data_IF_130627410681
#
_entry.id   IF_130627410681
#
_cell.length_a   1.000
_cell.length_b   1.000
_cell.length_c   1.000
_cell.angle_alpha   90.00
_cell.angle_beta   90.00
_cell.angle_gamma   90.00
#
_symmetry.space_group_name_H-M   'P 1'
#
loop_
_entity.id
_entity.type
_entity.pdbx_description
1 polymer ?
#
# COMPACT_ATOMS: atom_id res chain seq x y z
N UNK A 1 5.32 -2.57 -19.64
CA UNK A 1 5.69 -2.22 -18.48
C UNK A 1 4.74 -3.66 -18.08
N UNK A 2 5.48 -4.75 -17.71
CA UNK A 2 5.14 -6.22 -17.05
C UNK A 2 5.55 -6.26 -15.89
N UNK A 3 5.07 -5.24 -14.72
CA UNK A 3 5.48 -5.20 -13.47
C UNK A 3 4.74 -5.92 -12.89
N UNK A 4 5.39 -7.12 -12.41
CA UNK A 4 4.70 -8.72 -12.03
C UNK A 4 4.40 -8.07 -10.37
N UNK A 5 3.78 -6.69 -9.72
CA UNK A 5 3.38 -6.87 -9.04
C UNK A 5 2.41 -7.75 -8.19
N UNK A 6 2.95 -8.69 -7.89
CA UNK A 6 2.02 -9.67 -6.38
C UNK A 6 1.68 -8.33 -5.53
N UNK A 7 0.31 -8.94 -5.64
CA UNK A 7 -0.23 -8.23 -4.56
C UNK A 7 0.30 -8.53 -2.91
N UNK A 8 0.83 -7.52 -2.52
CA UNK A 8 1.41 -7.15 -1.09
C UNK A 8 0.79 -8.37 -0.03
N UNK A 9 -0.79 -8.37 -0.42
CA UNK A 9 -1.49 -9.24 0.78
C UNK A 9 -1.62 -10.36 0.58
N UNK A 10 -0.85 -11.34 -0.66
CA UNK A 10 -0.82 -12.18 -0.75
C UNK A 10 -0.19 -12.97 1.06
N UNK A 11 -0.76 -13.56 1.45
CA UNK A 11 -0.78 -14.48 2.78
C UNK A 11 -0.24 -15.80 2.31
N UNK A 12 1.18 -15.67 2.07
CA UNK A 12 2.08 -16.72 1.29
C UNK A 12 1.99 -17.55 2.71
N UNK A 13 1.25 -18.59 2.11
CA UNK A 13 1.65 -20.39 2.30
C UNK A 13 2.40 -20.64 2.01
N UNK A 14 3.86 -20.48 2.93
CA UNK A 14 5.06 -20.99 2.85
C UNK A 14 4.44 -21.88 3.51
N UNK A 15 4.64 -23.23 3.06
CA UNK A 15 4.34 -24.46 3.36
C UNK A 15 6.02 -24.91 4.04
N UNK A 16 6.21 -24.86 5.04
CA UNK A 16 7.20 -25.27 5.97
C UNK A 16 7.63 -26.76 5.75
N UNK A 17 9.11 -26.13 5.17
CA UNK A 17 9.91 -27.33 4.98
C UNK A 17 10.86 -27.51 5.72
N UNK A 18 10.73 -28.89 7.53
CA UNK A 18 11.21 -29.11 8.65
C UNK A 18 11.73 -28.72 9.44
N UNK A 19 12.18 -27.23 9.85
CA UNK A 19 12.31 -27.02 11.25
C UNK A 19 12.06 -27.77 12.36
N UNK A 20 12.44 -28.57 13.06
CA UNK A 20 12.35 -29.51 14.23
C UNK A 20 12.75 -28.52 15.01
N UNK A 21 12.20 -27.69 15.48
CA UNK A 21 12.48 -26.90 16.37
C UNK A 21 11.54 -26.59 17.48
N UNK A 22 10.82 -27.35 18.70
CA UNK A 22 9.91 -27.30 19.48
C UNK A 22 9.68 -26.22 20.34
N UNK A 23 9.11 -25.33 20.05
CA UNK A 23 8.84 -23.96 21.16
C UNK A 23 6.96 -24.39 21.30
N UNK A 24 6.59 -25.83 22.13
CA UNK A 24 5.47 -25.49 22.44
C UNK A 24 5.06 -24.87 23.75
N UNK A 25 4.95 -23.49 23.64
CA UNK A 25 4.77 -22.57 24.79
C UNK A 25 3.46 -22.24 25.30
N UNK A 26 2.69 -22.50 24.37
CA UNK A 26 0.97 -22.63 24.81
C UNK A 26 -0.29 -23.49 24.54
N UNK A 27 0.20 -24.48 24.60
CA UNK A 27 -0.23 -25.88 25.41
C UNK A 27 -0.49 -26.74 26.23
N UNK A 28 -0.70 -26.74 27.15
CA UNK A 28 -0.22 -28.17 28.16
C UNK A 28 -0.33 -28.98 27.62
N UNK A 29 0.30 -30.04 27.94
CA UNK A 29 0.90 -31.31 26.93
C UNK A 29 -0.76 -32.31 27.24
N UNK A 30 -1.67 -32.58 25.84
CA UNK A 30 -1.97 -33.64 25.77
C UNK A 30 -1.77 -34.38 26.35
N UNK A 31 -2.68 -35.55 27.13
CA UNK A 31 -2.00 -36.65 27.53
C UNK A 31 -1.68 -38.07 26.34
N UNK A 32 -0.43 -38.32 26.33
CA UNK A 32 0.42 -39.38 25.66
C UNK A 32 -1.15 -40.24 25.46
N UNK A 33 -1.75 -40.43 24.37
CA UNK A 33 -2.67 -41.55 23.66
C UNK A 33 -1.87 -42.57 23.28
N UNK A 34 -2.44 -43.93 23.98
CA UNK A 34 -1.64 -45.19 23.65
C UNK A 34 -1.37 -45.14 21.97
N UNK A 35 -0.21 -45.34 22.12
CA UNK A 35 0.36 -46.30 20.85
C UNK A 35 -0.14 -47.27 20.20
N UNK A 36 -1.33 -47.39 20.33
CA UNK A 36 -2.00 -48.38 19.43
C UNK A 36 -1.95 -47.86 17.72
N UNK A 37 -0.72 -47.44 17.44
CA UNK A 37 -1.14 -46.98 15.97
C UNK A 37 -1.68 -48.07 15.17
N UNK A 38 -2.64 -48.02 14.99
CA UNK A 38 -3.93 -48.58 13.40
C UNK A 38 -2.84 -48.14 12.55
N UNK A 39 -1.88 -48.88 12.03
CA UNK A 39 -1.42 -48.45 10.55
C UNK A 39 -2.75 -48.58 9.69
N UNK A 40 -3.11 -46.96 9.43
CA UNK A 40 -4.23 -47.13 8.52
C UNK A 40 -3.60 -47.40 7.05
N UNK A 41 -3.86 -48.41 6.62
CA UNK A 41 -3.56 -48.95 5.23
C UNK A 41 -3.18 -47.49 4.53
N UNK A 42 -1.72 -47.46 3.97
CA UNK A 42 -1.31 -46.38 3.36
C UNK A 42 -1.94 -46.15 2.16
N UNK A 43 -3.16 -46.12 1.74
CA UNK A 43 -3.74 -46.03 0.65
C UNK A 43 -2.85 -44.56 -0.18
N UNK A 44 -2.58 -44.29 -1.11
CA UNK A 44 -1.66 -43.00 -1.87
C UNK A 44 -2.88 -42.24 -1.91
N UNK A 45 -2.67 -41.00 -1.08
CA UNK A 45 -3.84 -40.26 -1.35
C UNK A 45 -3.47 -39.62 -2.56
N UNK A 46 -5.42 -39.71 -3.01
CA UNK A 46 -5.64 -39.54 -4.37
C UNK A 46 -6.51 -38.19 -4.31
N UNK A 47 -5.83 -36.90 -4.53
CA UNK A 47 -6.61 -35.98 -4.20
C UNK A 47 -7.49 -36.22 -4.90
N UNK A 48 -8.71 -35.59 -4.26
CA UNK A 48 -10.60 -35.90 -4.55
C UNK A 48 -10.45 -34.63 -5.82
N UNK A 49 -9.89 -35.34 -7.23
CA UNK A 49 -10.32 -34.37 -8.54
C UNK A 49 -11.46 -34.13 -8.24
N UNK A 50 -12.14 -32.73 -8.09
CA UNK A 50 -13.67 -32.67 -7.62
C UNK A 50 -13.86 -32.21 -8.90
N UNK A 51 -14.21 -32.97 -10.52
CA UNK A 51 -14.83 -32.71 -11.04
C UNK A 51 -16.00 -32.43 -11.88
N UNK A 52 -17.09 -32.57 -10.65
CA UNK A 52 -18.35 -32.11 -10.44
C UNK A 52 -18.63 -30.96 -8.65
N UNK A 53 -17.43 -30.42 -8.88
CA UNK A 53 -17.45 -29.38 -7.48
C UNK A 53 -18.71 -28.58 -8.35
N UNK A 54 -19.06 -28.03 -7.16
CA UNK A 54 -20.71 -27.12 -6.93
C UNK A 54 -20.20 -25.60 -7.38
N UNK A 55 -19.03 -25.46 -7.65
CA UNK A 55 -18.52 -23.78 -8.49
C UNK A 55 -18.57 -24.35 -10.21
N UNK A 56 -18.55 -25.56 -10.57
CA UNK A 56 -18.81 -25.27 -12.23
C UNK A 56 -20.15 -24.81 -12.59
N UNK A 57 -20.19 -24.14 -13.72
CA UNK A 57 -20.95 -23.98 -14.32
C UNK A 57 -21.84 -24.64 -14.28
N UNK A 58 -23.14 -24.46 -13.63
CA UNK A 58 -24.46 -25.24 -13.54
C UNK A 58 -25.64 -25.24 -15.03
N UNK A 59 -24.81 -24.29 -16.03
CA UNK A 59 -25.51 -23.84 -17.09
C UNK A 59 -26.79 -22.99 -16.49
N UNK A 60 -26.78 -22.24 -14.94
CA UNK A 60 -27.31 -21.70 -14.59
C UNK A 60 -26.94 -19.99 -14.51
N UNK A 61 -27.50 -18.93 -14.60
CA UNK A 61 -27.43 -17.68 -14.70
C UNK A 61 -27.15 -17.35 -12.80
N UNK A 62 -26.17 -16.15 -12.63
CA UNK A 62 -26.10 -15.47 -11.60
C UNK A 62 -27.44 -15.40 -11.10
N UNK A 63 -28.41 -15.05 -11.59
CA UNK A 63 -29.44 -14.47 -11.05
C UNK A 63 -30.37 -15.62 -10.63
N UNK A 64 -30.20 -16.40 -11.95
CA UNK A 64 -31.35 -17.51 -11.01
C UNK A 64 -30.57 -18.51 -10.15
N UNK A 65 -29.69 -18.28 -10.23
CA UNK A 65 -28.81 -19.28 -8.90
C UNK A 65 -28.92 -18.63 -7.81
N UNK A 66 -29.04 -17.18 -7.60
CA UNK A 66 -29.32 -16.35 -6.39
C UNK A 66 -30.81 -15.68 -5.88
N UNK A 67 -31.36 -16.82 -6.69
CA UNK A 67 -33.34 -16.03 -6.50
C UNK A 67 -33.68 -17.88 -6.54
N UNK A 68 -33.34 -18.92 -6.83
CA UNK A 68 -33.49 -20.14 -6.82
C UNK A 68 -33.07 -20.90 -5.57
N UNK A 69 -31.73 -20.92 -5.29
CA UNK A 69 -31.40 -21.42 -4.12
C UNK A 69 -31.00 -20.51 -3.21
N UNK A 70 -31.80 -20.79 -1.70
CA UNK A 70 -31.49 -20.10 -0.59
C UNK A 70 -30.06 -19.96 -0.29
N UNK A 71 -29.08 -20.65 -0.77
CA UNK A 71 -27.94 -20.83 -0.69
C UNK A 71 -27.19 -19.48 -1.69
N UNK A 72 -27.54 -19.64 -3.04
CA UNK A 72 -27.57 -19.38 -4.26
C UNK A 72 -26.33 -18.03 -4.42
N UNK A 73 -26.76 -16.69 -3.22
CA UNK A 73 -25.75 -15.69 -3.32
C UNK A 73 -24.34 -16.58 -2.65
N UNK A 74 -24.03 -17.30 -1.91
CA UNK A 74 -22.96 -17.93 -1.20
C UNK A 74 -22.09 -18.61 -2.62
N UNK A 75 -22.87 -19.54 -3.33
CA UNK A 75 -22.05 -20.23 -4.31
C UNK A 75 -21.56 -19.42 -5.34
N UNK A 76 -22.64 -18.15 -5.56
CA UNK A 76 -22.18 -17.11 -6.51
C UNK A 76 -20.74 -16.37 -6.38
N UNK A 77 -20.45 -16.21 -4.66
CA UNK A 77 -19.59 -15.32 -4.46
C UNK A 77 -18.51 -16.64 -4.09
N UNK A 78 -18.16 -18.06 -4.21
CA UNK A 78 -17.53 -18.62 -4.13
C UNK A 78 -16.92 -19.08 -5.39
N UNK A 79 -17.79 -19.39 -6.32
CA UNK A 79 -17.40 -18.98 -7.83
C UNK A 79 -16.88 -17.84 -8.19
N UNK A 80 -17.14 -16.80 -8.18
CA UNK A 80 -16.27 -15.76 -8.79
C UNK A 80 -14.93 -15.76 -7.65
N UNK A 81 -14.77 -16.50 -6.33
CA UNK A 81 -13.30 -16.23 -5.63
C UNK A 81 -12.62 -17.39 -6.35
N UNK A 82 -13.15 -18.24 -6.71
CA UNK A 82 -12.56 -19.49 -7.41
C UNK A 82 -12.43 -19.47 -8.44
N UNK A 83 -12.57 -18.43 -9.74
CA UNK A 83 -12.11 -17.80 -10.80
C UNK A 83 -11.29 -16.52 -10.52
N UNK A 84 -10.94 -15.98 -10.04
CA UNK A 84 -9.97 -15.33 -9.04
C UNK A 84 -8.66 -16.12 -8.82
N UNK A 85 -8.80 -17.09 -8.08
CA UNK A 85 -7.47 -18.27 -7.86
C UNK A 85 -7.14 -18.63 -8.41
N UNK A 86 -7.70 -18.59 -9.71
CA UNK A 86 -7.10 -19.67 -11.11
C UNK A 86 -6.85 -18.49 -12.33
N UNK A 87 -6.86 -17.41 -11.95
CA UNK A 87 -6.63 -16.13 -12.39
C UNK A 87 -7.24 -15.89 -13.53
N UNK A 88 -8.52 -16.08 -13.96
CA UNK A 88 -9.43 -16.14 -14.85
C UNK A 88 -10.43 -15.03 -14.24
N UNK A 89 -9.66 -14.03 -14.92
CA UNK A 89 -10.07 -12.37 -13.99
C UNK A 89 -11.10 -12.39 -14.57
N UNK A 90 -10.83 -12.34 -16.01
CA UNK A 90 -12.25 -12.05 -16.82
C UNK A 90 -14.04 -12.82 -16.42
N UNK A 91 -13.97 -14.02 -16.07
CA UNK A 91 -15.01 -14.73 -15.49
C UNK A 91 -14.86 -14.35 -14.41
N UNK A 92 -14.30 -14.46 -12.98
CA UNK A 92 -14.49 -13.45 -12.11
C UNK A 92 -15.04 -11.90 -11.60
N UNK A 93 -15.00 -11.49 -12.65
CA UNK A 93 -15.07 -9.69 -13.46
C UNK A 93 -16.77 -10.09 -13.53
N UNK A 94 -17.21 -11.10 -14.35
CA UNK A 94 -18.05 -10.92 -15.40
C UNK A 94 -19.58 -11.84 -14.16
N UNK A 95 -19.12 -12.62 -12.96
CA UNK A 95 -19.54 -12.70 -11.82
C UNK A 95 -19.90 -12.45 -11.17
N UNK A 96 -18.88 -11.09 -10.48
CA UNK A 96 -18.67 -10.44 -9.85
C UNK A 96 -20.12 -8.98 -9.91
N UNK A 97 -20.05 -8.54 -11.55
CA UNK A 97 -20.51 -7.37 -11.58
C UNK A 97 -21.87 -7.93 -11.97
N UNK A 98 -22.29 -9.04 -12.41
CA UNK A 98 -23.95 -9.56 -12.18
C UNK A 98 -24.00 -9.38 -11.13
N UNK A 99 -23.39 -10.12 -10.02
CA UNK A 99 -23.83 -10.51 -8.79
C UNK A 99 -24.31 -9.06 -7.90
N UNK A 100 -23.43 -7.62 -8.34
CA UNK A 100 -23.58 -6.50 -7.65
C UNK A 100 -25.24 -5.88 -8.42
N UNK A 101 -25.06 -6.43 -10.04
CA UNK A 101 -26.32 -5.45 -10.89
C UNK A 101 -27.62 -6.57 -9.87
N UNK A 102 -27.48 -7.53 -9.74
CA UNK A 102 -28.70 -8.29 -9.18
C UNK A 102 -29.53 -7.55 -7.66
N UNK A 103 -27.95 -7.92 -6.99
CA UNK A 103 -28.48 -7.27 -5.57
C UNK A 103 -28.69 -5.78 -5.80
N UNK A 104 -28.79 -5.17 -6.57
CA UNK A 104 -29.18 -3.57 -7.05
C UNK A 104 -30.23 -3.20 -7.45
N UNK A 105 -31.13 -4.58 -7.99
CA UNK A 105 -32.26 -4.75 -8.73
C UNK A 105 -33.41 -3.99 -7.90
N UNK A 106 -32.79 -5.77 -6.92
CA UNK A 106 -33.51 -6.22 -5.99
C UNK A 106 -33.75 -5.49 -5.09
N UNK A 107 -32.98 -4.41 -4.37
CA UNK A 107 -33.03 -3.39 -3.62
C UNK A 107 -33.58 -2.02 -3.68
N UNK A 108 -33.74 -1.78 -5.25
CA UNK A 108 -34.58 -0.91 -5.39
C UNK A 108 -35.96 -1.02 -5.36
N UNK A 109 -36.74 -2.62 -5.96
CA UNK A 109 -37.80 -2.73 -6.29
C UNK A 109 -38.27 -3.29 -4.85
N UNK A 110 -38.01 -2.88 -3.72
CA UNK A 110 -38.38 -3.04 -2.53
C UNK A 110 -38.94 -1.59 -2.24
N UNK A 111 -40.03 -1.17 -2.60
CA UNK A 111 -40.90 0.16 -1.84
C UNK A 111 -41.06 -0.02 -0.23
N UNK A 112 -40.36 0.92 0.84
CA UNK A 112 -40.47 0.54 1.87
C UNK A 112 -41.94 0.84 2.26
N UNK A 113 -42.15 -0.55 2.70
CA UNK A 113 -43.50 -1.07 3.23
C UNK A 113 -43.88 0.02 4.31
N UNK A 114 -44.78 0.59 4.31
CA UNK A 114 -45.07 1.15 5.21
C UNK A 114 -45.91 0.37 6.21
N UNK A 115 -45.57 1.13 7.78
CA UNK A 115 -45.57 -0.05 8.97
C UNK A 115 -47.48 -0.51 8.68
N UNK A 116 -47.76 -1.29 8.14
CA UNK A 116 -48.73 -2.46 8.63
C UNK A 116 -48.49 -3.54 9.62
N UNK A 117 -48.75 -2.69 11.07
CA UNK A 117 -48.76 -3.23 12.17
C UNK A 117 -49.58 -4.40 12.65
N UNK A 118 -50.02 -5.12 11.24
CA UNK A 118 -51.10 -6.45 11.82
C UNK A 118 -49.63 -7.51 11.81
N UNK A 119 -49.60 -8.61 12.72
CA UNK A 119 -48.56 -9.32 12.91
C UNK A 119 -49.27 -10.53 12.23
N UNK A 120 -49.88 -10.29 10.91
CA UNK A 120 -49.20 -11.93 10.12
C UNK A 120 -48.17 -12.59 9.86
N UNK A 121 -48.35 -13.95 9.89
CA UNK A 121 -47.05 -14.53 9.98
C UNK A 121 -46.69 -14.59 8.26
N UNK A 122 -46.11 -14.03 7.77
CA UNK A 122 -46.00 -13.93 6.41
C UNK A 122 -44.92 -15.02 6.43
N UNK A 123 -45.68 -16.19 5.20
CA UNK A 123 -45.06 -17.02 4.38
C UNK A 123 -44.18 -16.27 3.62
N UNK A 124 -42.48 -16.87 3.64
CA UNK A 124 -41.80 -16.31 2.63
C UNK A 124 -42.08 -16.57 1.37
N UNK A 125 -42.18 -15.12 0.59
CA UNK A 125 -42.63 -15.43 -0.65
C UNK A 125 -41.65 -15.95 -1.25
N UNK A 126 -41.36 -17.06 -2.48
CA UNK A 126 -40.41 -17.69 -3.05
C UNK A 126 -40.03 -16.01 -4.34
N UNK A 127 -38.64 -15.99 -4.29
CA UNK A 127 -38.15 -14.89 -5.05
C UNK A 127 -37.75 -13.61 -4.55
N UNK A 128 -38.02 -13.87 -2.84
CA UNK A 128 -37.16 -12.20 -2.37
C UNK A 128 -35.93 -12.22 -1.84
N UNK A 129 -34.98 -12.10 -2.76
CA UNK A 129 -33.37 -11.88 -2.51
C UNK A 129 -33.21 -11.38 -1.08
N UNK A 130 -32.57 -12.06 -0.08
CA UNK A 130 -32.14 -12.18 1.43
C UNK A 130 -31.10 -11.19 1.67
N UNK A 131 -30.40 -11.61 0.14
CA UNK A 131 -29.15 -10.76 0.23
C UNK A 131 -28.69 -9.07 0.24
N UNK A 132 -28.27 -8.23 0.81
CA UNK A 132 -28.57 -7.10 1.21
C UNK A 132 -26.63 -6.21 0.83
N UNK A 133 -25.90 -6.99 0.98
CA UNK A 133 -24.27 -6.96 0.88
C UNK A 133 -23.83 -7.34 0.05
N UNK A 134 -23.18 -6.54 -0.91
CA UNK A 134 -22.57 -6.54 -2.48
C UNK A 134 -21.18 -5.82 -2.15
N UNK A 135 -20.56 -6.05 -0.95
CA UNK A 135 -19.28 -5.11 -0.52
C UNK A 135 -18.25 -6.29 -1.14
N UNK A 136 -18.00 -7.09 -1.10
CA UNK A 136 -17.21 -8.05 -1.50
C UNK A 136 -17.10 -8.33 -2.95
N UNK A 137 -18.32 -8.76 -3.26
CA UNK A 137 -18.40 -8.71 -4.86
C UNK A 137 -18.56 -7.29 -5.58
N UNK A 138 -18.25 -6.07 -4.98
CA UNK A 138 -17.89 -4.49 -5.61
C UNK A 138 -16.53 -4.61 -5.66
N UNK A 139 -15.41 -5.35 -4.60
CA UNK A 139 -14.19 -5.89 -4.27
C UNK A 139 -13.73 -6.27 -5.24
N UNK A 140 -14.38 -7.56 -5.38
CA UNK A 140 -14.02 -8.58 -6.60
C UNK A 140 -13.62 -8.05 -7.97
N UNK A 141 -14.95 -7.37 -8.44
CA UNK A 141 -15.31 -6.96 -9.95
C UNK A 141 -14.03 -5.51 -9.85
N UNK A 142 -13.37 -5.21 -8.72
CA UNK A 142 -12.40 -3.97 -8.55
C UNK A 142 -11.31 -4.20 -9.27
N UNK A 143 -11.11 -5.33 -8.37
CA UNK A 143 -9.25 -5.58 -8.66
C UNK A 143 -9.50 -6.84 -9.79
N UNK A 144 -10.54 -7.26 -10.56
CA UNK A 144 -10.42 -7.67 -11.81
C UNK A 144 -10.58 -6.75 -13.04
N UNK A 145 -11.10 -5.61 -12.47
CA UNK A 145 -11.35 -4.83 -13.51
C UNK A 145 -9.90 -3.70 -13.84
N UNK A 146 -8.88 -3.71 -12.74
CA UNK A 146 -7.74 -3.16 -12.61
C UNK A 146 -6.31 -4.37 -13.18
N UNK A 147 -6.96 -5.62 -13.02
CA UNK A 147 -5.11 -6.77 -13.63
C UNK A 147 -6.21 -6.85 -14.85
N UNK A 148 -7.56 -6.85 -15.75
CA UNK A 148 -7.91 -6.38 -16.76
C UNK A 148 -7.34 -5.04 -18.06
N UNK A 149 -6.96 -3.92 -16.93
CA UNK A 149 -7.39 -2.52 -17.65
C UNK A 149 -8.61 -2.53 -18.67
N UNK A 150 -9.70 -2.23 -17.51
CA UNK A 150 -11.10 -1.95 -18.24
C UNK A 150 -11.81 -0.84 -17.76
N UNK A 151 -11.07 -0.02 -18.31
CA UNK A 151 -10.98 1.09 -17.36
C UNK A 151 -12.40 2.14 -17.77
N UNK A 152 -13.15 1.78 -18.36
CA UNK A 152 -14.26 2.41 -19.08
C UNK A 152 -15.67 1.91 -17.97
N UNK A 153 -15.49 0.67 -16.79
CA UNK A 153 -16.02 0.38 -16.11
C UNK A 153 -15.73 0.89 -14.69
N UNK A 154 -14.18 1.26 -14.83
CA UNK A 154 -13.50 1.47 -13.27
C UNK A 154 -13.69 2.43 -12.56
N UNK A 155 -13.81 3.51 -13.01
CA UNK A 155 -14.76 4.99 -12.75
C UNK A 155 -15.60 4.56 -11.72
N UNK A 156 -16.31 3.98 -12.60
CA UNK A 156 -18.08 3.67 -11.90
C UNK A 156 -17.96 2.76 -10.51
N UNK A 157 -17.22 1.66 -10.69
CA UNK A 157 -16.81 0.71 -9.53
C UNK A 157 -16.45 1.10 -8.59
N UNK A 158 -15.00 2.29 -8.56
CA UNK A 158 -14.40 2.92 -7.62
C UNK A 158 -16.07 3.88 -6.68
N UNK A 159 -16.40 4.24 -7.26
CA UNK A 159 -17.40 5.87 -6.71
C UNK A 159 -18.32 4.45 -6.20
N UNK A 160 -18.80 3.40 -6.69
CA UNK A 160 -19.86 2.57 -6.03
C UNK A 160 -19.21 2.22 -5.24
N UNK A 161 -17.89 1.83 -4.73
CA UNK A 161 -17.62 0.93 -3.26
C UNK A 161 -17.12 2.49 -2.12
N UNK A 162 -18.32 2.43 -1.24
CA UNK A 162 -18.26 3.27 -0.04
C UNK A 162 -17.49 2.98 0.95
N UNK A 163 -17.44 1.75 1.23
CA UNK A 163 -16.69 1.67 2.32
C UNK A 163 -15.32 1.76 2.91
N UNK A 164 -14.63 2.06 3.88
CA UNK A 164 -13.20 2.80 4.92
C UNK A 164 -12.93 1.83 4.80
N UNK A 165 -12.60 0.74 5.36
CA UNK A 165 -11.78 -0.57 5.20
C UNK A 165 -10.47 -0.46 4.74
N UNK A 166 -9.46 -0.19 5.44
CA UNK A 166 -7.98 0.22 5.06
C UNK A 166 -7.67 -0.82 3.76
N UNK A 167 -8.17 -1.77 3.38
CA UNK A 167 -7.72 -2.42 1.96
C UNK A 167 -8.31 -1.73 0.88
N UNK A 168 -9.56 -1.78 1.21
CA UNK A 168 -10.45 -0.92 0.12
C UNK A 168 -9.91 0.88 -0.12
N UNK A 169 -9.35 1.19 0.77
CA UNK A 169 -8.99 2.25 0.35
C UNK A 169 -7.61 2.32 -0.23
N UNK A 170 -6.94 1.27 0.10
CA UNK A 170 -5.18 1.18 -0.97
C UNK A 170 -6.11 0.85 -2.29
N UNK A 171 -7.59 0.17 -2.27
CA UNK A 171 -7.50 -0.17 -3.70
C UNK A 171 -8.34 0.71 -4.19
N UNK A 172 -9.15 1.70 -3.82
CA UNK A 172 -9.47 2.75 -4.37
C UNK A 172 -8.44 3.59 -4.99
N UNK A 173 -7.32 3.61 -4.32
CA UNK A 173 -6.44 4.88 -4.37
C UNK A 173 -5.70 4.20 -5.70
N UNK A 174 -5.07 3.07 -5.71
CA UNK A 174 -4.33 2.55 -7.17
C UNK A 174 -5.32 2.68 -8.28
N UNK A 175 -6.90 2.41 -7.97
CA UNK A 175 -7.81 2.62 -9.24
C UNK A 175 -7.83 3.99 -9.74
N UNK A 176 -7.72 4.91 -9.06
CA UNK A 176 -8.00 6.42 -9.56
C UNK A 176 -6.56 6.74 -9.62
N UNK A 177 -5.20 6.40 -9.58
CA UNK A 177 -4.26 6.53 -10.26
C UNK A 177 -4.15 5.82 -11.37
N UNK A 178 -4.94 4.61 -12.13
CA UNK A 178 -5.11 4.47 -12.85
C UNK A 178 -5.77 4.96 -13.73
N UNK A 179 -6.96 5.70 -13.09
CA UNK A 179 -7.68 6.59 -13.89
C UNK A 179 -7.02 8.14 -14.70
N UNK A 180 -5.88 8.21 -14.06
CA UNK A 180 -5.43 9.63 -13.75
C UNK A 180 -5.49 10.42 -12.94
N UNK A 181 -6.70 10.44 -12.23
CA UNK A 181 -7.32 10.90 -10.93
C UNK A 181 -6.27 10.95 -9.55
N UNK A 182 -5.27 11.76 -10.23
CA UNK A 182 -4.38 11.52 -8.94
C UNK A 182 -4.67 12.01 -7.80
N UNK A 183 -5.26 13.95 -7.51
CA UNK A 183 -5.92 14.46 -6.92
C UNK A 183 -6.80 13.52 -5.38
N UNK A 184 -7.78 12.82 -6.35
CA UNK A 184 -8.41 12.13 -5.68
C UNK A 184 -7.60 11.03 -5.04
N UNK A 185 -7.00 9.98 -5.73
CA UNK A 185 -6.23 8.81 -5.11
C UNK A 185 -5.22 9.76 -3.58
N UNK A 186 -4.79 11.00 -3.81
CA UNK A 186 -4.15 11.49 -2.60
C UNK A 186 -5.19 11.76 -1.98
N UNK A 187 -6.17 12.86 -1.99
CA UNK A 187 -6.98 13.00 -1.07
C UNK A 187 -7.70 11.76 0.05
N UNK A 188 -8.33 10.47 -0.95
CA UNK A 188 -8.41 9.47 -0.05
C UNK A 188 -7.75 8.78 0.92
N UNK A 189 -5.59 9.16 0.31
CA UNK A 189 -5.17 8.24 1.37
C UNK A 189 -4.64 9.21 2.56
N UNK A 190 -4.89 10.42 2.34
CA UNK A 190 -4.49 11.62 3.36
C UNK A 190 -5.71 11.65 4.10
N UNK A 191 -6.90 11.29 4.16
CA UNK A 191 -8.23 10.75 4.82
C UNK A 191 -7.76 10.28 5.50
N UNK A 192 -7.67 9.21 4.99
CA UNK A 192 -7.10 7.72 6.29
C UNK A 192 -6.15 7.86 6.80
N UNK A 193 -5.18 8.68 6.26
CA UNK A 193 -4.07 8.56 7.28
C UNK A 193 -4.38 9.24 8.49
N UNK A 194 -5.08 10.85 8.25
CA UNK A 194 -5.64 11.57 9.01
C UNK A 194 -6.10 10.34 10.08
N UNK A 195 -6.99 9.57 9.73
CA UNK A 195 -7.69 8.79 10.87
C UNK A 195 -6.64 7.78 11.50
N UNK A 196 -5.79 7.18 10.82
CA UNK A 196 -4.92 6.03 11.53
C UNK A 196 -3.19 6.68 11.38
N UNK A 197 -2.91 6.91 12.39
CA UNK A 197 -1.59 7.35 12.76
C UNK A 197 -0.40 6.32 11.95
N UNK A 198 0.83 6.68 11.24
CA UNK A 198 1.91 5.91 10.91
C UNK A 198 1.72 4.60 9.86
N UNK A 199 0.95 4.56 9.23
CA UNK A 199 0.98 3.65 8.51
C UNK A 199 2.08 3.86 7.00
N UNK A 200 3.01 3.33 7.11
CA UNK A 200 4.47 3.58 5.70
C UNK A 200 3.91 3.25 4.89
N UNK A 201 3.23 2.38 4.52
CA UNK A 201 2.31 2.08 3.42
C UNK A 201 1.23 3.11 2.61
N UNK A 202 0.85 4.19 3.30
CA UNK A 202 -0.06 5.21 2.80
C UNK A 202 1.18 5.88 2.05
N UNK A 203 2.05 5.99 3.02
CA UNK A 203 3.08 7.35 2.89
C UNK A 203 3.82 6.76 1.30
N UNK A 204 4.49 5.57 1.12
CA UNK A 204 5.04 4.62 -0.05
C UNK A 204 3.94 5.50 -0.89
N UNK A 205 2.37 4.64 -0.89
CA UNK A 205 1.51 4.90 -1.63
C UNK A 205 1.34 6.59 -2.23
N UNK A 206 1.62 7.33 -1.49
CA UNK A 206 1.46 8.70 -2.05
C UNK A 206 2.82 9.19 -2.97
N UNK A 207 3.59 8.53 -2.28
CA UNK A 207 5.20 9.55 -3.09
C UNK A 207 4.44 8.69 -4.23
N UNK A 208 3.95 7.40 -4.90
CA UNK A 208 4.24 6.46 -6.12
C UNK A 208 2.91 7.50 -6.92
N UNK A 209 2.25 7.88 -6.23
CA UNK A 209 0.95 8.69 -6.89
C UNK A 209 1.21 10.01 -7.14
N UNK A 210 2.57 10.70 -6.28
CA UNK A 210 3.14 11.99 -7.08
C UNK A 210 3.93 11.85 -8.05
N UNK A 211 5.01 10.65 -8.27
CA UNK A 211 5.20 10.00 -9.28
C UNK A 211 4.82 9.76 -10.48
N UNK A 212 3.69 9.32 -10.41
CA UNK A 212 2.98 8.81 -11.44
C UNK A 212 2.24 10.08 -11.77
N UNK A 213 1.88 10.91 -11.25
CA UNK A 213 1.08 12.52 -11.75
C UNK A 213 2.43 13.47 -12.64
N UNK A 214 3.66 13.30 -11.78
CA UNK A 214 4.83 13.79 -12.89
C UNK A 214 5.11 13.22 -14.09
N UNK A 215 4.72 12.03 -13.79
CA UNK A 215 5.36 11.43 -15.70
C UNK A 215 4.20 11.26 -16.34
N UNK A 216 2.85 11.59 -15.62
CA UNK A 216 1.62 12.48 -16.66
C UNK A 216 2.32 13.88 -17.45
N UNK A 217 2.30 14.52 -16.55
CA UNK A 217 2.47 16.25 -16.62
C UNK A 217 3.73 16.19 -17.76
N UNK A 218 4.98 15.20 -17.80
CA UNK A 218 5.94 15.27 -18.39
C UNK A 218 5.47 14.83 -20.05
N UNK A 219 4.42 13.89 -20.00
CA UNK A 219 4.06 13.45 -21.04
C UNK A 219 3.26 14.04 -21.82
N UNK A 220 2.42 14.81 -21.13
CA UNK A 220 1.29 16.15 -21.87
C UNK A 220 1.90 17.10 -22.62
N UNK A 221 3.26 17.41 -21.70
CA UNK A 221 4.27 18.92 -22.03
C UNK A 221 4.94 18.57 -23.49
N UNK A 222 5.23 17.25 -23.58
CA UNK A 222 5.83 16.25 -25.30
C UNK A 222 4.48 16.98 -25.78
N UNK A 223 3.46 16.36 -25.83
CA UNK A 223 2.82 16.22 -27.06
C UNK A 223 2.07 17.51 -27.32
N UNK A 224 1.46 18.75 -26.74
CA UNK A 224 1.66 20.05 -26.61
C UNK A 224 2.55 20.46 -27.44
N UNK A 225 4.31 20.50 -27.41
CA UNK A 225 5.20 21.16 -28.02
C UNK A 225 5.04 20.48 -29.56
N UNK A 226 4.72 19.82 -29.62
CA UNK A 226 4.21 18.75 -31.40
C UNK A 226 3.19 19.64 -32.17
N UNK A 227 2.11 20.30 -31.63
CA UNK A 227 1.13 20.81 -32.55
C UNK A 227 1.21 22.27 -32.56
N UNK A 228 1.66 23.07 -31.93
CA UNK A 228 2.45 24.34 -32.49
C UNK A 228 2.85 24.52 -33.74
N UNK A 229 2.06 24.73 -34.59
CA UNK A 229 2.79 24.99 -36.15
C UNK A 229 3.53 26.22 -35.75
N UNK A 230 4.57 26.45 -36.57
CA UNK A 230 5.93 27.90 -36.57
C UNK A 230 4.60 29.07 -36.62
N UNK A 231 3.88 29.43 -36.13
CA UNK A 231 3.31 30.61 -36.45
C UNK A 231 4.06 31.78 -36.47
N UNK A 232 5.26 32.45 -36.58
CA UNK A 232 5.80 33.53 -36.67
C UNK A 232 5.57 34.79 -36.02
N UNK A 233 5.10 34.37 -34.45
CA UNK A 233 4.86 35.73 -33.52
C UNK A 233 6.71 36.06 -33.11
N UNK A 234 7.21 37.20 -32.80
CA UNK A 234 8.45 36.93 -32.07
C UNK A 234 8.15 37.44 -30.73
N UNK A 235 7.30 37.93 -30.47
CA UNK A 235 7.51 38.85 -29.30
C UNK A 235 6.68 38.76 -28.07
N UNK A 236 5.99 37.50 -27.62
CA UNK A 236 5.28 37.38 -26.25
C UNK A 236 5.95 36.79 -25.38
N UNK A 237 6.76 35.43 -25.58
CA UNK A 237 6.59 34.18 -24.76
C UNK A 237 7.78 33.71 -24.05
N UNK A 238 8.31 34.49 -23.45
CA UNK A 238 9.65 34.22 -22.35
C UNK A 238 8.89 33.39 -21.15
N UNK A 239 7.76 34.18 -20.50
CA UNK A 239 7.68 33.46 -19.04
C UNK A 239 7.04 32.16 -19.01
N UNK A 240 6.62 31.67 -19.94
CA UNK A 240 5.83 30.35 -19.65
C UNK A 240 6.97 28.82 -18.99
N UNK A 241 8.02 28.63 -19.79
CA UNK A 241 8.94 27.37 -19.47
C UNK A 241 9.23 27.49 -18.19
N UNK A 242 9.76 28.48 -17.73
CA UNK A 242 10.27 28.70 -16.26
C UNK A 242 9.14 28.15 -15.33
N UNK A 243 8.28 28.48 -14.95
CA UNK A 243 6.79 27.84 -14.27
C UNK A 243 6.24 26.28 -14.67
N UNK A 244 6.80 25.75 -15.62
CA UNK A 244 6.02 24.58 -15.39
C UNK A 244 7.27 23.38 -15.15
N UNK A 245 9.12 23.80 -15.05
CA UNK A 245 9.66 23.27 -14.48
C UNK A 245 9.99 23.28 -13.12
N UNK A 246 9.17 24.48 -12.45
CA UNK A 246 9.52 24.49 -11.02
C UNK A 246 8.54 23.45 -10.93
N UNK A 247 7.50 23.54 -10.92
CA UNK A 247 6.12 23.12 -10.43
C UNK A 247 6.47 21.44 -10.78
N UNK A 248 7.50 20.97 -11.57
CA UNK A 248 7.98 19.34 -12.09
C UNK A 248 8.52 19.05 -10.60
N UNK A 249 9.24 20.03 -10.60
CA UNK A 249 10.53 19.32 -9.10
C UNK A 249 9.25 19.78 -7.80
N UNK A 250 8.23 20.70 -7.69
CA UNK A 250 7.78 20.60 -6.74
C UNK A 250 7.25 19.13 -6.92
N UNK A 251 6.62 18.63 -7.63
CA UNK A 251 5.52 17.64 -7.66
C UNK A 251 6.69 16.33 -6.72
N UNK A 252 7.90 16.24 -7.71
CA UNK A 252 8.78 15.42 -7.33
C UNK A 252 9.71 15.60 -6.07
N UNK A 253 9.28 16.61 -5.41
CA UNK A 253 9.60 17.35 -3.93
C UNK A 253 8.78 15.94 -3.13
N UNK A 254 7.41 16.59 -3.59
CA UNK A 254 6.16 15.87 -2.50
C UNK A 254 6.21 14.37 -2.41
N UNK A 255 7.09 13.85 -3.94
CA UNK A 255 7.30 12.32 -4.16
C UNK A 255 8.30 11.50 -3.07
N UNK A 256 9.19 12.59 -2.95
CA UNK A 256 10.47 12.08 -2.10
C UNK A 256 10.09 12.46 -0.35
N UNK A 257 9.89 13.91 0.17
CA UNK A 257 9.10 13.16 1.21
C UNK A 257 7.81 12.53 2.05
N UNK A 258 7.45 12.43 1.41
CA UNK A 258 6.62 10.93 1.11
C UNK A 258 7.39 9.62 1.47
N UNK A 259 8.35 9.33 0.22
CA UNK A 259 8.88 7.83 0.35
C UNK A 259 9.97 8.48 1.47
N UNK A 260 10.69 9.53 2.44
CA UNK A 260 11.39 9.68 3.18
C UNK A 260 10.69 9.44 4.33
N UNK A 261 9.12 9.90 4.54
CA UNK A 261 8.67 9.68 6.22
C UNK A 261 8.44 8.07 5.60
N UNK A 262 7.86 7.11 4.66
CA UNK A 262 7.38 5.77 4.78
C UNK A 262 8.86 5.20 4.94
N UNK A 263 10.01 5.75 4.70
CA UNK A 263 11.44 5.07 5.12
C UNK A 263 11.23 5.13 6.56
N UNK A 264 11.04 5.98 7.31
CA UNK A 264 11.32 6.14 8.62
C UNK A 264 10.10 5.56 9.14
N UNK A 265 8.81 5.77 9.00
CA UNK A 265 8.18 4.52 9.60
C UNK A 265 8.61 3.29 9.63
N UNK A 266 9.13 2.91 8.62
CA UNK A 266 9.65 1.48 7.89
C UNK A 266 10.17 1.04 9.57
N UNK A 267 11.73 1.95 9.44
CA UNK A 267 12.92 1.57 10.71
C UNK A 267 11.94 1.72 11.80
N UNK A 268 11.57 2.86 11.89
CA UNK A 268 10.60 2.54 13.50
C UNK A 268 9.60 1.45 13.38
N UNK A 269 9.23 0.36 13.14
CA UNK A 269 8.95 -0.63 13.07
C UNK A 269 9.68 -1.73 13.83
N UNK A 270 8.70 -2.78 14.33
CA UNK A 270 9.18 -3.96 15.23
C UNK A 270 9.57 -4.95 13.78
N UNK A 271 9.32 -5.16 12.58
CA UNK A 271 8.91 -5.97 11.74
C UNK A 271 10.65 -6.63 11.48
N UNK A 272 11.82 -6.17 11.41
CA UNK A 272 12.89 -5.93 11.14
C UNK A 272 13.53 -7.36 12.70
N UNK A 273 12.59 -7.31 13.97
CA UNK A 273 13.25 -8.08 14.91
C UNK A 273 12.08 -8.97 14.86
N UNK A 274 11.29 -9.30 14.25
CA UNK A 274 10.78 -10.85 14.18
C UNK A 274 10.77 -11.63 12.79
N UNK A 275 11.04 -12.38 12.86
CA UNK A 275 11.72 -13.85 12.37
C UNK A 275 11.07 -14.01 11.15
N UNK A 276 9.96 -14.41 11.40
CA UNK A 276 8.61 -14.21 10.27
C UNK A 276 8.57 -12.92 9.18
N UNK A 277 8.92 -12.29 9.91
CA UNK A 277 8.35 -10.92 9.41
C UNK A 277 9.61 -10.55 8.67
N UNK A 278 11.10 -10.54 9.02
CA UNK A 278 12.08 -10.06 8.53
C UNK A 278 12.26 -9.94 7.03
N UNK A 279 12.32 -11.03 6.45
CA UNK A 279 12.93 -11.20 5.24
C UNK A 279 11.51 -9.94 4.31
N UNK A 280 10.20 -10.34 4.97
CA UNK A 280 9.46 -9.55 4.07
C UNK A 280 9.91 -7.51 4.20
N UNK A 281 10.20 -7.57 5.27
CA UNK A 281 10.89 -6.30 6.09
C UNK A 281 12.14 -5.60 4.77
N UNK A 282 13.04 -7.17 5.01
CA UNK A 282 14.06 -5.99 4.35
C UNK A 282 14.17 -6.11 2.59
N UNK A 283 12.70 -7.15 1.87
CA UNK A 283 12.73 -6.33 0.41
C UNK A 283 11.96 -5.12 0.40
N UNK A 284 11.17 -4.70 1.34
CA UNK A 284 10.00 -3.53 1.42
C UNK A 284 11.02 -2.69 1.71
N UNK A 285 11.88 -2.73 2.40
CA UNK A 285 12.95 -1.40 2.79
C UNK A 285 14.07 -1.79 1.71
N UNK A 286 14.67 -2.45 0.78
CA UNK A 286 15.24 -2.18 -0.21
C UNK A 286 14.44 -1.97 -1.43
N UNK A 287 13.11 -1.81 -1.60
CA UNK A 287 12.15 -0.93 -2.65
C UNK A 287 12.50 0.55 -1.97
N UNK A 288 12.23 0.72 -0.76
CA UNK A 288 11.95 2.05 -0.45
C UNK A 288 13.30 2.81 -0.78
N UNK A 289 14.55 2.31 -0.18
CA UNK A 289 15.80 2.90 -0.37
C UNK A 289 16.26 2.96 -1.98
N UNK A 290 15.90 2.18 -2.69
CA UNK A 290 16.34 2.46 -4.43
C UNK A 290 15.22 3.47 -5.03
N UNK A 291 13.87 3.81 -3.99
CA UNK A 291 13.04 4.89 -4.52
C UNK A 291 13.25 5.84 -4.27
N UNK A 292 13.41 6.21 -3.03
CA UNK A 292 14.33 7.05 -2.13
C UNK A 292 15.66 7.60 -2.89
N UNK A 293 16.52 7.04 -3.25
CA UNK A 293 17.91 7.13 -4.22
C UNK A 293 17.14 8.10 -5.67
N UNK A 294 16.48 7.30 -5.95
CA UNK A 294 15.70 7.99 -7.64
C UNK A 294 15.49 8.81 -7.60
N UNK A 295 14.81 9.43 -6.01
CA UNK A 295 13.54 10.38 -6.17
C UNK A 295 14.98 11.96 -5.36
N UNK A 296 16.35 11.11 -4.92
CA UNK A 296 17.09 12.22 -4.39
C UNK A 296 17.63 12.85 -5.50
N UNK A 297 17.84 12.31 -7.03
CA UNK A 297 18.55 11.95 -7.45
C UNK A 297 18.06 13.21 -9.00
N UNK A 298 16.42 12.77 -8.63
CA UNK A 298 15.50 13.82 -9.82
C UNK A 298 15.27 15.26 -8.61
N UNK A 299 15.91 15.10 -7.52
CA UNK A 299 15.49 16.51 -6.89
C UNK A 299 16.97 17.06 -6.55
N UNK A 300 17.80 16.75 -7.53
CA UNK A 300 19.26 17.11 -7.31
C UNK A 300 20.03 17.56 -5.99
N UNK A 301 19.71 16.21 -4.74
CA UNK A 301 20.75 16.01 -3.86
C UNK A 301 21.88 15.44 -4.50
N UNK A 302 23.19 15.74 -3.74
CA UNK A 302 24.09 14.52 -3.85
C UNK A 302 24.10 13.65 -3.54
N UNK A 303 23.76 12.67 -3.88
CA UNK A 303 24.20 11.39 -3.32
C UNK A 303 25.75 11.19 -3.09
N UNK A 304 26.34 11.29 -1.86
CA UNK A 304 27.54 11.12 -1.74
C UNK A 304 27.10 9.63 -1.08
N UNK A 305 26.67 8.80 -1.92
CA UNK A 305 26.96 7.57 -1.74
C UNK A 305 28.11 6.75 -2.15
N UNK A 306 29.15 6.90 -0.97
CA UNK A 306 30.18 6.59 -0.96
C UNK A 306 30.84 5.10 -1.85
N UNK A 307 31.39 5.64 -3.07
CA UNK A 307 31.75 4.50 -3.75
C UNK A 307 33.05 4.09 -2.97
N UNK A 308 33.15 4.09 -1.87
CA UNK A 308 34.61 3.76 -1.45
C UNK A 308 34.42 2.25 -0.50
N UNK A 309 33.56 1.69 -0.24
CA UNK A 309 33.19 0.79 0.47
C UNK A 309 33.07 -0.53 -0.74
N UNK A 310 32.58 -0.39 -1.80
CA UNK A 310 32.62 -1.59 -2.79
C UNK A 310 34.15 -2.38 -3.18
N UNK A 311 35.16 -1.80 -3.00
CA UNK A 311 36.58 -2.30 -3.58
C UNK A 311 37.57 -2.82 -2.77
N UNK A 312 37.29 -2.83 -1.24
CA UNK A 312 38.15 -3.46 -0.56
C UNK A 312 38.01 -5.10 -0.22
N UNK A 313 37.10 -5.64 -0.50
CA UNK A 313 36.65 -6.94 0.32
C UNK A 313 37.45 -7.91 -0.30
N UNK A 314 38.62 -7.64 -1.46
CA UNK A 314 38.84 -8.94 -2.23
C UNK A 314 40.58 -8.86 -1.68
N UNK A 315 41.15 -8.77 -0.61
CA UNK A 315 41.92 -8.98 -0.18
C UNK A 315 42.23 -10.25 0.77
N UNK A 316 41.93 -11.26 0.51
CA UNK A 316 42.66 -12.59 1.01
C UNK A 316 42.38 -12.47 2.44
N UNK A 317 41.88 -14.23 2.60
CA UNK A 317 41.43 -13.93 3.87
C UNK A 317 42.91 -14.64 4.86
N UNK A 318 43.36 -13.89 5.60
CA UNK A 318 45.10 -14.39 6.34
C UNK A 318 44.11 -14.18 8.12
N UNK A 319 44.03 -14.77 8.76
CA UNK A 319 42.96 -14.57 9.85
C UNK A 319 43.88 -13.26 10.89
N UNK A 320 42.87 -12.68 11.51
CA UNK A 320 43.53 -11.95 11.88
C UNK A 320 43.63 -11.89 13.90
N UNK A 321 44.45 -11.25 14.18
CA UNK A 321 45.10 -11.57 15.79
C UNK A 321 43.77 -10.63 16.51
N UNK A 322 43.79 -11.80 17.62
CA UNK A 322 42.92 -10.24 18.56
C UNK A 322 42.74 -10.24 19.64
N UNK A 323 43.25 -8.70 18.80
CA UNK A 323 43.27 -7.11 19.49
C UNK A 323 42.08 -6.71 19.63
N UNK A 324 40.95 -6.22 20.87
CA UNK A 324 40.23 -5.44 21.00
C UNK A 324 40.27 -4.05 20.66
N UNK A 325 39.39 -3.65 19.78
CA UNK A 325 39.46 -2.02 19.59
C UNK A 325 39.63 -1.15 20.91
N UNK A 326 40.58 -0.02 20.37
CA UNK A 326 40.92 1.00 21.78
C UNK A 326 39.76 1.85 21.68
N UNK A 327 39.31 2.33 23.12
CA UNK A 327 38.04 2.98 23.21
C UNK A 327 37.76 4.43 22.78
N UNK A 328 38.84 4.51 22.23
CA UNK A 328 39.68 6.20 21.54
C UNK A 328 38.52 6.41 19.96
N UNK A 329 39.39 5.43 19.22
CA UNK A 329 38.73 5.30 17.87
C UNK A 329 36.94 5.65 17.67
N UNK A 330 36.24 5.20 18.64
CA UNK A 330 34.50 4.91 18.85
C UNK A 330 34.11 6.65 18.83
N UNK A 331 34.43 7.80 19.41
CA UNK A 331 34.17 8.42 19.78
C UNK A 331 34.38 9.80 18.79
N UNK A 332 35.47 9.04 18.10
CA UNK A 332 35.80 10.59 16.45
C UNK A 332 35.03 9.99 15.75
N UNK A 333 34.21 8.69 15.62
CA UNK A 333 33.75 8.18 14.36
C UNK A 333 32.06 8.77 14.03
N UNK A 334 31.75 8.74 15.84
CA UNK A 334 30.47 9.27 16.53
C UNK A 334 30.55 10.74 16.07
N UNK A 335 31.21 11.19 16.49
CA UNK A 335 31.52 13.03 15.94
C UNK A 335 31.02 13.29 14.94
N UNK A 336 32.03 12.44 13.92
CA UNK A 336 32.04 12.72 12.32
C UNK A 336 30.55 12.22 11.77
N UNK A 337 30.05 11.20 12.03
CA UNK A 337 28.52 10.79 11.88
C UNK A 337 27.31 11.70 12.63
N UNK A 338 27.99 12.48 12.99
CA UNK A 338 26.49 13.03 14.04
C UNK A 338 26.59 14.71 13.32
N UNK A 339 27.92 15.12 12.56
CA UNK A 339 27.85 16.20 11.81
C UNK A 339 27.49 16.10 10.51
N UNK A 340 28.28 15.30 10.04
CA UNK A 340 27.41 15.12 8.51
C UNK A 340 25.93 14.65 8.30
N UNK A 341 25.61 14.16 9.59
CA UNK A 341 24.07 14.07 9.71
C UNK A 341 23.30 15.75 9.54
N UNK A 342 23.82 16.28 10.82
CA UNK A 342 23.57 17.25 10.95
C UNK A 342 23.30 18.51 9.25
N UNK A 343 24.55 18.22 8.74
CA UNK A 343 24.77 19.16 7.37
C UNK A 343 23.71 18.50 6.34
N UNK A 344 23.62 16.97 6.05
CA UNK A 344 22.22 16.65 5.41
C UNK A 344 21.01 17.11 6.23
N UNK A 345 20.56 16.88 7.20
CA UNK A 345 19.81 17.69 7.31
C UNK A 345 19.10 19.11 7.02
N UNK A 346 20.46 19.61 7.01
CA UNK A 346 20.21 21.31 6.81
C UNK A 346 20.05 21.58 5.21
N UNK A 347 20.67 20.58 4.06
CA UNK A 347 20.51 20.12 2.72
C UNK A 347 19.24 19.61 2.61
N UNK A 348 18.60 19.51 3.17
CA UNK A 348 17.37 18.49 2.90
C UNK A 348 16.17 19.96 3.11
N UNK A 349 16.47 20.63 4.18
CA UNK A 349 16.18 21.98 4.47
C UNK A 349 15.77 22.75 3.94
N UNK A 350 17.18 23.71 3.35
CA UNK A 350 17.62 24.70 2.42
C UNK A 350 17.01 24.18 0.43
N UNK A 351 17.29 22.58 0.41
CA UNK A 351 16.98 22.24 -0.77
C UNK A 351 15.61 21.78 -1.21
N UNK A 352 14.88 21.13 -0.29
CA UNK A 352 13.72 20.37 -0.43
C UNK A 352 12.50 21.08 0.11
N UNK A 353 12.60 21.60 1.36
CA UNK A 353 11.39 22.36 2.22
C UNK A 353 11.22 23.47 2.11
N UNK A 354 12.29 24.25 2.35
CA UNK A 354 11.94 25.88 2.58
C UNK A 354 11.67 26.50 0.49
N UNK A 355 12.05 25.85 -0.42
CA UNK A 355 11.38 25.96 -1.65
C UNK A 355 10.17 25.25 -1.83
N UNK A 356 10.00 24.57 -1.24
CA UNK A 356 8.43 23.56 -1.28
C UNK A 356 7.57 24.26 -0.72
N UNK A 357 7.89 25.01 0.57
CA UNK A 357 6.97 25.70 1.10
C UNK A 357 6.49 27.03 0.63
N UNK A 358 7.66 27.68 0.33
CA UNK A 358 7.63 28.75 -0.62
C UNK A 358 6.41 28.61 -1.89
N UNK A 359 6.68 27.48 -2.81
CA UNK A 359 5.64 27.16 -4.10
C UNK A 359 3.98 26.93 -3.03
N UNK A 360 4.17 26.40 -2.36
CA UNK A 360 3.04 26.22 -1.65
C UNK A 360 1.94 27.93 -0.84
N UNK A 361 2.74 28.43 -0.38
CA UNK A 361 2.26 29.66 -0.09
C UNK A 361 2.13 30.51 -0.93
N UNK A 362 2.82 30.58 -2.31
CA UNK A 362 2.32 31.41 -3.30
C UNK A 362 0.92 30.74 -4.17
N UNK A 363 1.11 29.48 -4.42
CA UNK A 363 -0.49 28.71 -4.42
C UNK A 363 -1.33 29.09 -3.85
N UNK A 364 -1.58 29.20 -2.84
CA UNK A 364 -2.34 29.71 -1.65
C UNK A 364 -2.62 31.54 -1.68
N UNK A 365 -1.39 31.93 -1.57
CA UNK A 365 -1.39 33.58 -2.03
C UNK A 365 -2.83 33.91 -3.41
N UNK A 366 -2.31 32.98 -3.97
CA UNK A 366 -2.36 33.23 -5.85
C UNK A 366 -3.97 31.74 -6.25
N UNK A 367 -4.98 31.52 -5.47
CA UNK A 367 -5.83 30.72 -6.15
C UNK A 367 -6.08 31.00 -7.84
N UNK A 368 -5.43 29.89 -8.19
CA UNK A 368 -6.17 30.18 -9.86
C UNK A 368 -7.52 30.05 -10.11
N UNK A 369 -8.08 31.77 -9.77
CA UNK A 369 -9.08 31.84 -10.06
C UNK A 369 -9.09 32.52 -11.59
N UNK A 370 -9.29 31.27 -12.50
CA UNK A 370 -9.63 31.42 -13.83
C UNK A 370 -10.42 30.75 -14.70
N UNK A 371 -11.81 30.73 -14.84
CA UNK A 371 -13.03 30.15 -15.25
C UNK A 371 -12.95 29.58 -16.98
N UNK A 372 -11.27 29.98 -17.27
CA UNK A 372 -11.56 29.65 -18.78
C UNK A 372 -9.74 28.45 -18.84
N UNK A 373 -9.70 27.66 -17.54
CA UNK A 373 -8.50 26.26 -18.02
C UNK A 373 -9.24 25.51 -17.51
N UNK A 374 -9.78 24.52 -18.53
CA UNK A 374 -10.39 23.78 -18.13
C UNK A 374 -9.75 22.75 -16.90
N UNK A 375 -10.29 22.39 -15.75
CA UNK A 375 -10.06 22.33 -14.05
C UNK A 375 -9.04 20.92 -14.57
N UNK A 376 -8.23 21.41 -14.97
CA UNK A 376 -7.04 20.07 -14.74
C UNK A 376 -7.17 19.73 -13.24
N UNK A 377 -7.22 18.63 -13.16
CA UNK A 377 -7.46 18.29 -11.90
C UNK A 377 -5.63 18.22 -11.00
N UNK A 378 -5.49 19.72 -10.03
CA UNK A 378 -4.40 20.11 -9.42
C UNK A 378 -4.45 19.29 -7.84
N UNK A 379 -3.38 18.59 -7.19
CA UNK A 379 -3.48 17.90 -6.20
C UNK A 379 -4.01 19.35 -5.64
N UNK A 380 -5.00 19.03 -4.31
CA UNK A 380 -5.49 20.02 -3.65
C UNK A 380 -4.44 20.07 -2.59
N UNK A 381 -4.73 21.25 -2.45
CA UNK A 381 -3.84 22.04 -1.04
C UNK A 381 -4.10 21.50 0.20
N UNK A 382 -4.96 20.69 1.00
CA UNK A 382 -4.81 20.12 1.87
C UNK A 382 -4.11 18.60 1.46
N UNK A 383 -3.52 18.59 0.92
CA UNK A 383 -2.91 17.48 0.45
C UNK A 383 -1.48 17.59 0.39
N UNK A 384 -1.08 18.89 0.12
CA UNK A 384 0.21 19.40 -0.21
C UNK A 384 0.41 20.27 1.24
N UNK A 385 -0.15 21.19 1.70
CA UNK A 385 -0.34 21.19 3.43
C UNK A 385 0.00 20.00 4.30
N UNK A 386 -0.79 18.58 4.35
CA UNK A 386 -0.66 17.53 4.78
C UNK A 386 0.63 16.94 4.65
N UNK A 387 1.43 16.73 3.34
CA UNK A 387 2.80 16.42 3.28
C UNK A 387 3.47 17.08 4.07
N UNK A 388 3.14 18.40 3.69
CA UNK A 388 4.77 19.66 4.17
C UNK A 388 4.61 19.75 5.27
N UNK A 389 3.39 19.94 5.85
CA UNK A 389 3.36 19.74 7.93
C UNK A 389 3.55 18.57 8.42
N UNK A 390 3.76 17.38 7.66
CA UNK A 390 4.46 15.96 8.40
C UNK A 390 5.74 15.97 8.34
N UNK A 391 6.65 16.66 7.67
CA UNK A 391 7.86 16.69 7.71
C UNK A 391 8.80 16.42 9.15
N UNK A 392 9.28 16.48 9.61
CA UNK A 392 10.22 16.37 10.81
C UNK A 392 12.06 15.58 10.32
N UNK A 393 12.91 16.82 10.83
CA UNK A 393 14.54 16.02 10.70
C UNK A 393 14.47 14.69 10.73
N UNK A 394 13.63 14.00 11.74
CA UNK A 394 13.85 12.69 12.32
C UNK A 394 13.66 11.67 11.22
N UNK A 395 13.34 12.46 9.89
CA UNK A 395 13.02 11.45 8.92
C UNK A 395 14.39 11.12 8.04
N UNK A 396 15.26 11.74 8.43
CA UNK A 396 16.38 11.59 7.53
C UNK A 396 17.68 11.08 8.53
N UNK A 397 17.24 10.59 9.58
CA UNK A 397 18.08 10.25 10.94
C UNK A 397 18.74 8.60 10.16
N UNK A 398 20.39 8.72 10.76
CA UNK A 398 21.26 7.59 9.71
C UNK A 398 20.59 6.55 10.83
N UNK A 399 21.11 4.82 9.93
CA UNK A 399 20.71 3.91 11.14
C UNK A 399 21.69 4.03 11.96
N UNK A 400 22.83 4.11 11.81
CA UNK A 400 24.28 4.12 12.74
C UNK A 400 23.53 4.63 14.45
N UNK A 401 22.84 5.20 14.84
CA UNK A 401 22.43 6.04 15.98
C UNK A 401 21.35 5.85 16.57
N UNK A 402 20.12 4.28 16.29
CA UNK A 402 19.18 3.43 17.08
C UNK A 402 20.10 2.40 17.87
N UNK A 403 21.19 2.27 17.48
CA UNK A 403 22.04 1.00 18.43
C UNK A 403 22.15 0.99 19.96
N UNK A 404 22.30 1.95 20.87
CA UNK A 404 22.87 2.41 21.88
C UNK A 404 22.18 3.06 22.93
N UNK A 405 20.70 3.06 22.57
CA UNK A 405 19.96 3.55 23.62
C UNK A 405 19.04 2.36 24.77
N UNK A 406 18.87 1.84 24.16
CA UNK A 406 17.42 0.56 24.48
C UNK A 406 18.44 -0.45 25.18
N UNK A 407 18.86 -0.49 26.24
CA UNK A 407 18.62 -1.34 27.16
C UNK A 407 18.05 -1.01 28.72
N UNK A 408 16.60 -1.46 28.31
CA UNK A 408 15.62 -1.16 29.09
C UNK A 408 16.03 -1.96 30.67
N UNK A 409 16.15 -1.39 31.41
CA UNK A 409 16.40 -2.29 32.66
C UNK A 409 15.74 -3.29 33.03
N UNK A 410 16.24 -4.48 32.96
CA UNK A 410 15.64 -5.78 33.40
C UNK A 410 14.99 -5.34 34.97
N UNK A 411 13.48 -4.62 35.14
CA UNK A 411 13.56 -4.65 36.50
C UNK A 411 13.47 -6.06 37.17
N UNK A 412 14.50 -6.66 37.51
CA UNK A 412 14.36 -8.01 38.84
C UNK A 412 13.42 -7.93 39.30
N UNK A 413 12.64 -8.98 39.19
CA UNK A 413 11.28 -9.32 40.14
C UNK A 413 12.08 -10.40 41.42
N UNK A 414 13.09 -9.91 42.24
CA UNK A 414 13.33 -10.76 43.41
C UNK A 414 13.65 -9.05 44.44
N UNK A 415 12.62 -8.98 45.11
CA UNK A 415 12.84 -8.31 46.61
C UNK A 415 11.06 -8.23 46.71
N UNK A 416 10.37 -8.32 47.37
CA UNK A 416 10.56 -9.28 49.04
C UNK A 416 9.49 -10.38 49.43
N UNK A 417 10.33 -11.65 49.86
CA UNK A 417 9.34 -12.47 50.30
C UNK A 417 10.65 -12.60 51.58
N UNK A 418 9.96 -12.37 52.96
CA UNK A 418 10.20 -12.91 54.07
C UNK A 418 11.11 -11.61 54.98
N UNK A 419 10.71 -11.30 56.06
CA UNK A 419 10.12 -12.31 57.45
C UNK A 419 9.35 -11.20 58.46
N UNK A 420 8.48 -11.82 59.05
CA UNK A 420 7.93 -11.64 60.52
C UNK A 420 7.83 -10.30 61.07
N UNK A 421 6.58 -10.29 61.90
CA UNK A 421 6.21 -10.07 63.46
C UNK A 421 4.72 -10.06 63.07
#
# INVERSE_FOLDING_TARGET
MDDGEDFPFSFGASSDGEETGDDGLFCAPKPKADPHRVVADKEPYLAQVDTDGWFHHTGQTVEEQMLQDKNGATKVKMRADHFFMLHQYQEAYDVAREYCRVVSINGTQMPHNTASADGGLRSSEPGVLKVTDSREMQEMALRCALKLKKLDNLSDLVEALTSQETGIVFLKAKAYMVLERFDAAATILVHYQKSRSSNYSVWRLLSDCFSQYRAQLLSDSVDKSLQVSPTLHPDSDTFSQTSLGHFDHFISTLALLCILRARHLMKASTWSQVDYARARYYREMSVIEKTCIALEQDCHLETKIESSTLENDTATATAPPCSSPSTVEQDDASALASEQYKQRSQEYEQKILEPAQAIFQAMKEKPLHNNDTPARDTISLEVIEFVLSAWDSQVIEPDMLRHHGSHRPTEDPTADSEHVS
#
